data_IF_225927117850
#
_entry.id   IF_225927117850
#
_cell.length_a   1.000
_cell.length_b   1.000
_cell.length_c   1.000
_cell.angle_alpha   90.00
_cell.angle_beta   90.00
_cell.angle_gamma   90.00
#
_symmetry.space_group_name_H-M   'P 1'
#
loop_
_entity.id
_entity.type
_entity.pdbx_description
1 polymer ?
#
# COMPACT_ATOMS: atom_id res chain seq x y z
N UNK A 1 9.14 10.46 8.17
CA UNK A 1 8.20 10.04 7.51
C UNK A 1 9.10 8.98 7.02
N UNK A 2 8.70 7.66 7.36
CA UNK A 2 9.17 6.61 6.34
C UNK A 2 9.71 7.32 4.81
N UNK A 3 10.47 6.78 4.05
CA UNK A 3 10.80 7.75 2.84
C UNK A 3 9.39 6.51 2.00
N UNK A 4 8.82 7.22 0.74
CA UNK A 4 7.98 7.09 -0.09
C UNK A 4 8.63 5.42 -1.15
N UNK A 5 9.84 5.81 -1.08
CA UNK A 5 10.63 4.62 -1.43
C UNK A 5 10.71 3.08 -0.55
N UNK A 6 10.67 3.41 0.31
CA UNK A 6 10.89 2.18 1.86
C UNK A 6 9.22 1.63 2.04
N UNK A 7 8.21 2.36 1.44
CA UNK A 7 6.71 2.18 1.69
C UNK A 7 6.19 1.53 0.05
N UNK A 8 6.81 1.61 -0.68
CA UNK A 8 6.55 1.10 -2.20
C UNK A 8 7.18 -0.57 -2.35
N UNK A 9 8.38 -1.20 -1.56
CA UNK A 9 8.52 -2.15 -1.31
C UNK A 9 7.98 -3.26 -1.07
N UNK A 10 6.92 -2.54 0.14
CA UNK A 10 5.95 -3.52 1.13
C UNK A 10 4.88 -2.92 0.44
N UNK A 11 4.20 -2.22 -0.46
CA UNK A 11 2.80 -2.32 -1.15
C UNK A 11 2.50 -3.41 -2.07
N UNK A 12 1.31 -3.51 -1.78
CA UNK A 12 0.37 -4.25 -2.50
C UNK A 12 0.12 -3.29 -3.85
N UNK A 13 0.34 -1.97 -3.79
CA UNK A 13 -0.12 -1.61 -5.22
C UNK A 13 0.76 -0.83 -5.83
N UNK A 14 1.45 -1.10 -6.46
CA UNK A 14 2.85 -0.72 -7.33
C UNK A 14 2.67 -0.29 -8.50
N UNK A 15 1.61 -0.56 -9.33
CA UNK A 15 1.16 -0.38 -10.71
C UNK A 15 0.56 1.03 -10.84
N UNK A 16 0.84 1.45 -11.89
CA UNK A 16 0.24 2.74 -12.14
C UNK A 16 1.21 4.26 -11.62
N UNK A 17 1.72 4.69 -12.52
CA UNK A 17 2.61 6.48 -12.59
C UNK A 17 2.03 7.90 -13.10
N UNK A 18 1.27 7.75 -14.00
CA UNK A 18 0.77 8.85 -14.35
C UNK A 18 -0.67 8.87 -14.15
N UNK A 19 -1.49 9.68 -14.50
CA UNK A 19 -2.85 9.70 -14.49
C UNK A 19 -3.41 10.81 -15.02
N UNK A 20 -4.60 11.50 -15.54
CA UNK A 20 -5.26 12.79 -15.73
C UNK A 20 -6.65 12.34 -15.27
N UNK A 21 -7.14 13.27 -14.39
CA UNK A 21 -8.04 13.74 -13.55
C UNK A 21 -9.06 15.33 -13.35
N UNK A 22 -9.68 15.00 -12.49
CA UNK A 22 -10.38 16.75 -11.39
C UNK A 22 -10.02 16.57 -10.52
N UNK A 23 -9.60 17.49 -9.80
CA UNK A 23 -9.82 17.83 -8.39
C UNK A 23 -11.34 17.72 -7.54
N UNK A 24 -11.37 18.17 -6.48
CA UNK A 24 -12.43 17.56 -5.88
C UNK A 24 -13.25 19.28 -6.00
N UNK A 25 -12.41 20.31 -6.44
CA UNK A 25 -12.88 21.52 -6.87
C UNK A 25 -13.24 21.96 -7.84
N UNK A 26 -13.36 20.65 -8.75
CA UNK A 26 -13.34 20.66 -10.40
C UNK A 26 -12.17 20.79 -11.31
N UNK A 27 -11.38 21.34 -11.18
CA UNK A 27 -9.75 21.41 -11.55
C UNK A 27 -9.88 20.38 -12.27
N UNK A 28 -9.64 20.88 -13.48
CA UNK A 28 -8.76 19.76 -14.60
C UNK A 28 -7.35 19.32 -14.36
N UNK A 29 -7.15 18.22 -13.81
CA UNK A 29 -5.10 17.89 -13.55
C UNK A 29 -4.76 16.78 -14.23
N UNK A 30 -3.58 16.86 -14.32
CA UNK A 30 -2.45 15.47 -14.91
C UNK A 30 -1.18 15.92 -13.93
N UNK A 31 -0.91 14.28 -13.43
CA UNK A 31 0.63 14.25 -12.54
C UNK A 31 0.72 12.62 -12.86
N UNK A 32 1.90 13.02 -11.66
CA UNK A 32 2.89 11.61 -11.81
C UNK A 32 2.53 11.14 -10.34
N UNK A 33 2.95 9.84 -10.30
CA UNK A 33 2.45 9.74 -8.73
C UNK A 33 3.76 7.81 -8.67
N UNK A 34 4.36 7.58 -7.53
CA UNK A 34 5.45 6.99 -7.66
C UNK A 34 4.66 5.79 -7.63
N UNK A 35 3.03 5.02 -7.15
CA UNK A 35 2.99 4.06 -7.51
C UNK A 35 0.87 4.24 -7.50
N UNK A 36 0.30 3.25 -7.73
CA UNK A 36 -0.99 3.73 -7.35
C UNK A 36 -1.82 4.69 -8.46
N UNK A 37 -1.30 5.00 -9.40
CA UNK A 37 -1.97 5.80 -10.68
C UNK A 37 -3.32 5.27 -11.18
N UNK A 38 -2.84 3.95 -11.47
CA UNK A 38 -3.97 3.12 -11.98
C UNK A 38 -5.24 2.51 -10.89
N UNK A 39 -5.74 3.64 -10.54
CA UNK A 39 -7.07 3.88 -9.74
C UNK A 39 -8.01 5.07 -9.94
N UNK A 40 -9.05 4.91 -9.47
CA UNK A 40 -10.45 5.94 -9.21
C UNK A 40 -10.08 6.76 -8.34
N UNK A 41 -9.82 6.79 -7.83
CA UNK A 41 -8.86 7.82 -7.17
C UNK A 41 -7.42 7.89 -6.75
N UNK A 42 -6.57 9.05 -6.51
CA UNK A 42 -5.17 8.95 -6.81
C UNK A 42 -5.19 10.28 -5.42
N UNK A 43 -4.15 10.08 -4.49
CA UNK A 43 -3.85 10.75 -3.77
C UNK A 43 -2.36 11.49 -4.35
N UNK A 44 -2.68 12.62 -5.01
CA UNK A 44 -1.95 12.99 -6.11
C UNK A 44 -0.72 13.51 -5.05
N UNK A 45 0.43 13.49 -5.83
CA UNK A 45 1.82 14.36 -5.31
C UNK A 45 1.72 15.84 -6.08
N UNK A 46 1.77 16.70 -4.92
CA UNK A 46 1.56 18.52 -5.29
C UNK A 46 2.44 18.79 -5.87
N UNK A 47 3.65 18.21 -5.87
CA UNK A 47 4.72 18.64 -6.91
C UNK A 47 5.09 18.10 -8.28
N UNK A 48 3.88 17.51 -8.37
CA UNK A 48 4.03 16.37 -10.03
C UNK A 48 2.66 16.67 -9.90
N UNK A 49 2.05 17.48 -10.23
CA UNK A 49 0.59 17.81 -10.67
C UNK A 49 0.66 19.20 -11.35
N UNK A 50 -0.46 19.10 -12.43
CA UNK A 50 -0.58 20.23 -13.27
C UNK A 50 -1.70 20.10 -13.99
N UNK A 51 -1.81 21.35 -13.98
CA UNK A 51 -2.94 22.08 -14.37
C UNK A 51 -3.11 21.22 -16.30
N UNK A 52 -4.54 21.02 -16.88
CA UNK A 52 -4.77 20.66 -17.84
C UNK A 52 -4.64 21.68 -18.68
N UNK A 53 -4.19 22.40 -19.80
CA UNK A 53 -4.66 22.93 -20.73
C UNK A 53 -6.29 23.50 -21.42
N UNK A 54 -6.91 24.27 -21.70
CA UNK A 54 -8.48 23.85 -22.30
C UNK A 54 -8.34 23.66 -23.26
N UNK A 55 -7.03 23.44 -24.32
CA UNK A 55 -7.09 22.86 -25.54
C UNK A 55 -6.96 21.12 -25.53
N UNK A 56 -6.67 20.72 -24.22
CA UNK A 56 -6.38 19.59 -24.52
C UNK A 56 -7.28 18.83 -23.75
N UNK A 57 -7.65 17.13 -24.25
CA UNK A 57 -8.43 16.51 -24.03
C UNK A 57 -7.82 15.82 -22.44
N UNK A 58 -8.49 15.23 -21.52
CA UNK A 58 -8.22 14.00 -20.29
C UNK A 58 -7.17 13.43 -20.94
N UNK A 59 -7.41 12.54 -21.97
CA UNK A 59 -7.07 11.56 -22.32
C UNK A 59 -5.52 12.05 -23.16
N UNK A 60 -5.03 13.25 -23.86
CA UNK A 60 -4.03 13.90 -24.29
C UNK A 60 -3.49 14.26 -23.24
N UNK A 61 -3.85 14.68 -21.88
CA UNK A 61 -3.06 15.18 -21.06
C UNK A 61 -2.32 13.94 -19.68
N UNK A 62 -3.34 12.49 -19.74
CA UNK A 62 -2.63 11.50 -19.48
C UNK A 62 -1.44 10.87 -20.19
N UNK A 63 -0.54 11.48 -21.32
CA UNK A 63 0.38 10.85 -22.04
C UNK A 63 1.54 11.51 -21.37
N UNK A 64 1.24 12.76 -21.14
CA UNK A 64 3.00 13.87 -20.48
C UNK A 64 3.10 13.34 -19.56
N UNK A 65 2.60 13.54 -18.11
CA UNK A 65 3.50 13.45 -17.02
C UNK A 65 4.89 12.59 -16.73
N UNK A 66 4.94 11.47 -16.89
CA UNK A 66 6.01 10.75 -16.85
C UNK A 66 6.89 10.87 -18.30
N UNK A 67 6.03 10.96 -19.63
CA UNK A 67 6.99 10.86 -20.85
C UNK A 67 8.15 12.16 -20.73
N UNK A 68 7.33 13.35 -20.30
CA UNK A 68 8.22 14.53 -20.04
C UNK A 68 8.70 14.60 -19.15
N UNK A 69 8.51 14.25 -17.75
CA UNK A 69 9.62 14.65 -16.42
C UNK A 69 10.67 13.53 -16.83
N UNK A 70 10.59 12.22 -17.05
CA UNK A 70 11.40 11.28 -17.70
C UNK A 70 12.87 12.31 -18.58
N UNK A 71 12.34 13.02 -19.64
CA UNK A 71 12.97 12.97 -20.76
C UNK A 71 13.74 15.06 -20.53
N UNK A 72 13.01 15.47 -19.03
CA UNK A 72 13.71 16.56 -18.54
C UNK A 72 14.76 16.88 -17.88
N UNK A 73 14.18 15.65 -17.14
CA UNK A 73 15.42 15.00 -16.24
C UNK A 73 16.41 14.39 -16.68
N UNK A 74 16.06 13.71 -17.42
CA UNK A 74 17.51 13.27 -18.13
C UNK A 74 18.49 14.09 -19.14
N UNK A 75 17.96 15.13 -19.64
CA UNK A 75 18.50 15.81 -20.68
C UNK A 75 18.63 17.24 -19.91
N UNK A 76 18.29 17.53 -19.24
CA UNK A 76 18.68 19.13 -18.84
C UNK A 76 19.24 18.90 -17.59
N UNK A 77 18.39 18.33 -16.47
CA UNK A 77 18.97 17.93 -15.09
C UNK A 77 20.00 17.55 -15.14
N UNK A 78 19.77 16.13 -15.60
CA UNK A 78 21.26 15.33 -15.75
C UNK A 78 22.22 15.36 -16.69
N UNK A 79 21.53 15.41 -17.88
CA UNK A 79 22.37 15.56 -19.31
C UNK A 79 23.02 17.12 -19.19
N UNK A 80 22.50 18.25 -18.85
CA UNK A 80 22.91 19.22 -18.75
C UNK A 80 22.98 20.06 -20.55
N UNK A 81 22.02 19.44 -20.96
CA UNK A 81 21.92 19.86 -23.06
C UNK A 81 21.90 20.64 -23.05
N UNK A 82 22.48 21.45 -23.79
CA UNK A 82 22.51 23.01 -24.34
C UNK A 82 22.45 23.01 -25.55
N UNK A 83 21.39 24.55 -26.00
CA UNK A 83 20.76 24.65 -27.99
C UNK A 83 21.85 24.39 -28.46
N UNK A 84 21.55 23.69 -29.97
CA UNK A 84 22.25 23.29 -31.35
C UNK A 84 23.24 21.89 -30.46
N UNK A 85 23.19 21.70 -29.52
CA UNK A 85 24.16 20.21 -29.36
C UNK A 85 23.53 19.16 -30.48
N UNK A 86 23.67 18.03 -30.53
CA UNK A 86 23.21 16.92 -31.19
C UNK A 86 23.23 15.78 -30.12
N UNK A 87 21.83 15.39 -30.36
CA UNK A 87 21.25 13.96 -29.48
C UNK A 87 20.69 12.47 -30.11
N UNK A 88 21.20 11.88 -29.82
CA UNK A 88 20.86 10.42 -30.05
C UNK A 88 19.91 9.94 -29.25
N UNK A 89 18.45 9.75 -30.03
CA UNK A 89 17.56 9.21 -29.06
C UNK A 89 17.21 7.61 -29.54
N UNK A 90 17.43 6.73 -28.75
CA UNK A 90 17.03 5.34 -28.51
C UNK A 90 15.46 5.33 -28.45
N UNK A 91 14.87 4.29 -29.31
CA UNK A 91 13.31 4.16 -29.48
C UNK A 91 12.51 4.94 -29.62
N UNK A 92 12.90 6.45 -30.60
CA UNK A 92 12.14 7.40 -30.86
C UNK A 92 10.72 7.06 -30.82
N UNK A 93 9.68 6.00 -31.39
CA UNK A 93 8.82 5.77 -31.54
C UNK A 93 7.61 5.74 -29.78
N UNK A 94 8.65 5.31 -28.99
CA UNK A 94 7.88 5.36 -27.89
C UNK A 94 7.80 6.86 -27.05
N UNK A 95 7.35 6.73 -25.56
CA UNK A 95 6.48 8.04 -25.23
C UNK A 95 8.04 8.84 -24.91
N UNK A 96 8.81 8.09 -24.01
CA UNK A 96 9.76 9.17 -23.38
C UNK A 96 10.55 9.58 -24.80
N UNK A 97 10.93 8.68 -25.80
CA UNK A 97 10.95 8.86 -27.01
C UNK A 97 11.01 10.10 -28.00
N UNK A 98 10.07 9.94 -28.33
CA UNK A 98 9.07 11.29 -28.65
C UNK A 98 9.29 12.37 -27.67
N UNK A 99 9.04 12.61 -26.55
CA UNK A 99 9.62 13.65 -25.56
C UNK A 99 11.10 14.09 -25.96
N UNK A 100 11.57 13.88 -25.71
CA UNK A 100 13.23 13.82 -25.84
C UNK A 100 13.18 14.64 -27.25
N UNK A 101 12.73 14.14 -28.17
CA UNK A 101 12.89 14.53 -29.65
C UNK A 101 12.01 16.12 -29.43
N UNK A 102 10.81 15.89 -29.01
CA UNK A 102 10.05 17.31 -29.05
C UNK A 102 11.43 18.48 -28.07
N UNK A 103 11.58 17.81 -27.11
CA UNK A 103 12.23 19.12 -26.00
C UNK A 103 13.54 19.81 -26.91
N UNK A 104 14.44 18.51 -27.30
CA UNK A 104 15.38 18.61 -28.50
C UNK A 104 15.51 19.47 -29.33
N UNK A 105 14.44 19.41 -30.46
CA UNK A 105 14.06 20.02 -31.64
C UNK A 105 13.60 21.35 -30.96
N UNK A 106 12.82 21.71 -29.91
CA UNK A 106 12.36 23.33 -29.76
C UNK A 106 13.60 24.10 -28.67
N UNK A 107 14.72 23.24 -28.64
CA UNK A 107 16.07 23.70 -28.17
C UNK A 107 17.10 24.11 -29.36
N UNK A 108 16.53 23.91 -31.08
CA UNK A 108 17.21 23.80 -32.05
C UNK A 108 18.71 22.73 -32.07
N UNK A 109 18.54 21.59 -31.39
CA UNK A 109 19.38 20.50 -31.25
C UNK A 109 19.29 19.81 -32.67
N UNK A 110 20.40 18.96 -33.22
CA UNK A 110 20.70 18.12 -34.06
C UNK A 110 20.22 16.42 -33.58
N UNK A 111 18.85 16.17 -33.87
CA UNK A 111 18.27 15.17 -33.08
C UNK A 111 18.49 13.47 -34.27
N UNK A 112 19.69 13.02 -33.55
CA UNK A 112 19.39 11.02 -33.97
C UNK A 112 18.54 10.37 -33.76
N UNK A 113 17.73 9.59 -34.12
CA UNK A 113 16.93 8.76 -33.38
C UNK A 113 17.53 7.20 -34.10
N UNK A 114 16.58 5.79 -33.01
CA UNK A 114 16.66 4.72 -33.96
C UNK A 114 15.18 4.17 -33.37
N UNK A 115 14.78 3.57 -34.35
CA UNK A 115 13.85 2.51 -33.89
C UNK A 115 14.14 1.14 -34.52
N UNK A 116 14.36 0.38 -33.36
CA UNK A 116 14.82 -1.04 -33.53
C UNK A 116 16.52 -1.32 -33.23
N UNK A 117 17.19 -0.92 -32.37
CA UNK A 117 18.31 -1.22 -32.17
C UNK A 117 19.56 0.03 -32.10
N UNK A 118 20.65 -0.29 -31.63
CA UNK A 118 22.12 0.57 -30.55
C UNK A 118 23.02 0.55 -31.32
N UNK A 119 23.80 1.88 -31.85
CA UNK A 119 25.37 1.97 -32.14
C UNK A 119 25.34 3.32 -32.60
N UNK A 120 25.65 4.90 -31.92
CA UNK A 120 25.98 5.67 -32.23
C UNK A 120 26.96 7.20 -31.73
N UNK A 121 27.54 6.90 -30.14
CA UNK A 121 27.87 7.71 -29.45
C UNK A 121 29.55 8.44 -30.03
N UNK A 122 29.57 9.74 -30.07
CA UNK A 122 30.34 10.38 -30.73
C UNK A 122 31.42 10.47 -29.68
N UNK A 123 32.53 11.23 -29.46
CA UNK A 123 33.95 11.60 -28.89
C UNK A 123 33.18 12.84 -28.19
N UNK A 124 33.32 12.73 -27.00
CA UNK A 124 32.06 13.83 -25.38
C UNK A 124 30.96 13.45 -25.51
N UNK A 125 30.29 12.72 -26.53
CA UNK A 125 28.91 12.25 -26.24
C UNK A 125 28.34 12.01 -24.71
N UNK A 126 27.31 12.28 -23.94
CA UNK A 126 26.74 12.14 -22.45
C UNK A 126 26.09 10.69 -22.99
N UNK A 127 25.88 9.53 -22.78
CA UNK A 127 25.03 8.46 -22.58
C UNK A 127 24.33 8.80 -21.64
N UNK A 128 22.37 8.50 -21.59
CA UNK A 128 22.14 8.42 -21.18
C UNK A 128 20.88 7.14 -21.12
N UNK A 129 20.99 6.40 -20.40
CA UNK A 129 20.28 4.92 -20.29
C UNK A 129 19.11 4.91 -19.49
N UNK A 130 17.98 5.17 -19.57
CA UNK A 130 16.48 4.79 -19.39
C UNK A 130 16.11 4.05 -18.93
N UNK A 131 16.47 2.58 -20.16
CA UNK A 131 16.48 1.03 -19.90
C UNK A 131 16.59 0.73 -18.22
N UNK A 132 15.94 -0.46 -17.42
CA UNK A 132 17.06 -0.90 -16.46
C UNK A 132 17.29 -2.21 -16.67
N UNK A 133 17.55 -3.03 -18.40
CA UNK A 133 17.89 -4.43 -18.30
C UNK A 133 19.46 -4.35 -18.21
N UNK A 134 19.82 -3.49 -18.56
CA UNK A 134 21.62 -3.64 -18.37
C UNK A 134 21.93 -3.84 -17.18
N UNK A 135 21.07 -2.25 -16.47
CA UNK A 135 21.60 -2.37 -14.97
C UNK A 135 21.24 -3.49 -14.10
N UNK A 136 20.48 -4.05 -14.45
CA UNK A 136 19.80 -4.75 -13.75
C UNK A 136 20.73 -6.08 -13.82
N UNK A 137 21.59 -6.25 -15.11
CA UNK A 137 22.89 -7.41 -15.16
C UNK A 137 23.78 -6.99 -14.88
N UNK A 138 24.15 -5.84 -14.13
CA UNK A 138 25.66 -5.41 -13.46
C UNK A 138 26.31 -5.01 -14.75
N UNK A 139 25.77 -4.55 -16.29
CA UNK A 139 26.37 -3.99 -17.46
C UNK A 139 27.13 -2.77 -16.72
N UNK A 140 27.98 -2.34 -17.00
CA UNK A 140 28.46 -1.37 -17.16
C UNK A 140 27.90 -0.13 -17.78
N UNK A 141 27.17 0.51 -16.96
CA UNK A 141 26.24 2.03 -17.59
C UNK A 141 26.97 3.49 -17.48
N UNK A 142 27.07 4.13 -18.11
CA UNK A 142 27.54 5.44 -17.58
C UNK A 142 26.68 6.39 -16.94
N UNK A 143 25.42 6.10 -17.09
CA UNK A 143 24.69 7.03 -16.25
C UNK A 143 23.12 6.46 -16.59
N UNK A 144 22.55 6.04 -15.42
CA UNK A 144 21.05 5.30 -15.11
C UNK A 144 20.30 6.49 -14.80
N UNK A 145 19.06 6.98 -15.40
CA UNK A 145 17.71 8.09 -15.08
C UNK A 145 16.89 7.33 -14.87
N UNK A 146 16.27 7.05 -13.45
CA UNK A 146 15.72 6.47 -12.65
C UNK A 146 14.23 7.69 -12.34
N UNK A 147 13.25 7.90 -12.93
CA UNK A 147 12.29 8.75 -12.69
C UNK A 147 11.83 8.17 -10.78
N UNK A 148 11.63 7.19 -10.88
CA UNK A 148 11.56 6.99 -9.07
C UNK A 148 12.47 7.61 -8.39
N UNK A 149 13.86 7.43 -8.33
CA UNK A 149 14.27 8.24 -7.72
C UNK A 149 14.17 10.05 -7.81
N UNK A 150 12.93 10.79 -8.13
CA UNK A 150 12.70 11.80 -8.39
C UNK A 150 11.38 11.55 -6.82
N UNK A 151 11.00 10.25 -6.29
CA UNK A 151 10.16 10.56 -5.49
C UNK A 151 10.67 10.18 -3.89
N UNK A 152 11.95 9.95 -3.94
CA UNK A 152 12.77 10.12 -2.87
C UNK A 152 12.70 11.49 -1.72
N UNK A 153 12.74 11.37 -0.48
CA UNK A 153 12.54 12.52 0.65
C UNK A 153 13.88 13.17 0.64
N UNK A 154 15.07 12.53 0.28
CA UNK A 154 16.52 13.44 0.02
C UNK A 154 16.36 14.65 -0.46
N UNK A 155 16.88 16.03 0.28
CA UNK A 155 17.05 17.01 -0.13
C UNK A 155 17.60 17.46 -1.64
N UNK A 156 18.20 16.88 -2.14
CA UNK A 156 18.87 16.96 -3.57
C UNK A 156 17.69 16.32 -4.41
N UNK A 157 17.23 15.05 -4.42
CA UNK A 157 15.77 14.79 -4.85
C UNK A 157 15.06 15.73 -4.82
N UNK A 158 14.58 16.82 -4.07
CA UNK A 158 13.91 17.22 -3.77
C UNK A 158 13.89 18.79 -4.77
N UNK A 159 15.26 19.12 -4.96
CA UNK A 159 15.31 20.43 -5.83
C UNK A 159 15.35 19.72 -7.21
N UNK A 160 15.49 18.49 -7.75
CA UNK A 160 15.75 18.34 -9.16
C UNK A 160 14.18 17.90 -9.61
N UNK A 161 13.16 17.38 -8.71
CA UNK A 161 11.64 17.03 -8.55
C UNK A 161 11.10 18.58 -8.86
N UNK A 162 11.33 19.49 -8.31
CA UNK A 162 11.05 20.88 -8.03
C UNK A 162 11.33 21.61 -9.81
N UNK A 163 12.93 21.24 -10.38
CA UNK A 163 13.09 21.56 -11.56
C UNK A 163 12.51 20.94 -12.68
N UNK A 164 12.64 19.98 -12.41
CA UNK A 164 11.65 18.71 -13.31
C UNK A 164 9.99 19.13 -13.40
N UNK A 165 9.38 19.89 -12.68
CA UNK A 165 8.39 20.06 -12.66
C UNK A 165 7.84 21.41 -13.03
N UNK A 166 9.30 22.01 -12.97
CA UNK A 166 9.15 23.65 -13.30
C UNK A 166 9.28 23.52 -15.26
N UNK A 167 10.18 22.64 -15.59
CA UNK A 167 10.47 22.58 -16.96
C UNK A 167 9.53 21.79 -17.81
N UNK A 168 8.42 21.37 -17.27
CA UNK A 168 7.32 20.81 -17.71
C UNK A 168 6.16 22.02 -17.66
N UNK A 169 6.17 22.50 -16.67
CA UNK A 169 5.13 24.08 -16.83
C UNK A 169 5.84 24.85 -18.31
N UNK A 170 6.83 25.39 -17.90
CA UNK A 170 7.74 25.92 -19.34
C UNK A 170 7.40 25.19 -20.55
N UNK A 171 8.14 23.83 -20.86
CA UNK A 171 7.52 23.26 -22.00
C UNK A 171 6.59 23.52 -22.44
N UNK A 172 5.02 23.30 -21.63
CA UNK A 172 3.98 23.16 -21.61
C UNK A 172 3.16 25.05 -22.48
N UNK A 173 3.72 26.23 -21.63
CA UNK A 173 3.44 27.11 -22.12
C UNK A 173 4.43 27.47 -23.24
N UNK A 174 5.61 26.65 -23.71
CA UNK A 174 6.07 27.60 -24.73
C UNK A 174 5.60 26.53 -25.88
N UNK A 175 5.09 25.34 -25.86
CA UNK A 175 4.62 24.53 -27.07
C UNK A 175 5.53 23.44 -27.08
N UNK A 176 6.41 23.22 -26.30
CA UNK A 176 7.88 22.02 -26.63
C UNK A 176 7.65 20.71 -25.95
N UNK A 177 6.13 20.87 -25.23
CA UNK A 177 5.50 19.51 -24.47
C UNK A 177 4.03 19.55 -25.12
N UNK A 178 3.87 18.75 -25.72
CA UNK A 178 3.02 18.20 -26.43
C UNK A 178 1.87 17.10 -25.88
N UNK A 179 0.95 16.76 -25.91
CA UNK A 179 0.32 15.36 -26.05
C UNK A 179 1.04 14.56 -26.90
N UNK A 180 1.34 13.20 -26.55
CA UNK A 180 1.55 12.26 -27.45
C UNK A 180 0.42 11.41 -27.82
N UNK A 181 0.44 11.01 -29.04
CA UNK A 181 0.07 9.74 -29.93
C UNK A 181 -0.43 8.90 -28.28
N UNK A 182 -1.94 8.36 -28.51
CA UNK A 182 -2.08 7.33 -27.45
C UNK A 182 -3.55 6.19 -27.91
N UNK A 183 -2.81 4.67 -28.00
CA UNK A 183 -3.78 4.10 -27.88
C UNK A 183 -4.83 3.44 -26.71
N UNK A 184 -6.31 3.50 -27.09
CA UNK A 184 -6.78 3.21 -25.98
C UNK A 184 -7.53 2.16 -25.36
N UNK A 185 -7.77 1.73 -24.37
CA UNK A 185 -8.28 0.35 -23.90
C UNK A 185 -9.49 0.96 -22.53
N UNK A 186 -10.63 0.28 -23.10
CA UNK A 186 -11.45 0.58 -21.77
C UNK A 186 -10.97 0.08 -20.34
N UNK A 187 -11.67 0.69 -19.60
CA UNK A 187 -11.13 0.18 -17.75
C UNK A 187 -11.38 -1.01 -17.98
N UNK A 188 -12.15 -2.21 -18.56
CA UNK A 188 -12.12 -3.76 -18.28
C UNK A 188 -11.23 -4.10 -19.19
N UNK A 189 -10.99 -3.86 -20.31
CA UNK A 189 -9.71 -4.99 -20.86
C UNK A 189 -8.28 -4.13 -20.35
N UNK A 190 -7.83 -4.55 -19.56
CA UNK A 190 -6.81 -3.76 -18.73
C UNK A 190 -5.33 -4.89 -19.22
N UNK A 191 -5.77 -6.38 -19.18
CA UNK A 191 -5.24 -7.54 -19.41
C UNK A 191 -4.70 -7.52 -20.89
N UNK A 192 -5.72 -7.18 -21.77
CA UNK A 192 -5.43 -6.79 -23.01
C UNK A 192 -4.17 -5.26 -23.40
N UNK A 193 -4.66 -4.38 -22.46
CA UNK A 193 -3.63 -3.42 -22.89
C UNK A 193 -2.14 -3.91 -22.44
N UNK A 194 -2.17 -4.45 -21.16
CA UNK A 194 -0.91 -5.11 -20.95
C UNK A 194 -0.36 -5.81 -22.06
N UNK A 195 -0.93 -6.61 -22.04
CA UNK A 195 -0.48 -7.60 -23.61
C UNK A 195 -0.20 -6.88 -24.39
N UNK A 196 -1.13 -5.55 -25.07
CA UNK A 196 -0.62 -4.77 -26.28
C UNK A 196 0.58 -4.27 -26.08
N UNK A 197 0.33 -3.17 -25.23
CA UNK A 197 1.76 -3.01 -24.15
C UNK A 197 3.67 -3.64 -24.52
N UNK A 198 3.52 -4.91 -24.19
CA UNK A 198 3.96 -6.14 -24.16
C UNK A 198 4.68 -6.69 -25.74
N UNK A 199 3.80 -5.99 -26.22
CA UNK A 199 4.14 -6.91 -27.63
C UNK A 199 4.97 -5.84 -28.68
N UNK A 200 5.46 -4.69 -27.69
CA UNK A 200 6.31 -3.67 -28.02
C UNK A 200 6.13 -3.09 -29.25
N UNK A 201 4.56 -3.24 -30.57
CA UNK A 201 4.26 -2.99 -31.27
C UNK A 201 3.27 -1.73 -31.37
N UNK A 202 3.53 -0.80 -30.35
CA UNK A 202 2.79 0.47 -29.96
C UNK A 202 3.51 2.33 -30.33
N UNK A 203 2.93 2.86 -30.85
CA UNK A 203 3.61 3.94 -31.08
C UNK A 203 2.96 4.93 -29.79
N UNK A 204 3.82 6.00 -29.41
CA UNK A 204 3.18 6.47 -28.21
C UNK A 204 2.44 5.89 -26.56
N UNK A 205 1.61 6.28 -25.90
CA UNK A 205 1.21 5.77 -24.89
C UNK A 205 0.39 4.68 -25.40
N UNK A 206 -0.03 3.84 -24.13
CA UNK A 206 -1.27 3.32 -23.91
C UNK A 206 -2.01 3.98 -23.05
N UNK A 207 -3.17 4.14 -23.19
CA UNK A 207 -3.97 4.76 -22.07
C UNK A 207 -4.91 3.59 -21.89
N UNK A 208 -5.53 3.58 -19.97
CA UNK A 208 -6.98 3.12 -19.87
C UNK A 208 -7.87 3.86 -19.37
N UNK A 209 -9.05 4.01 -20.54
CA UNK A 209 -10.06 4.96 -20.38
C UNK A 209 -10.89 4.89 -19.69
N UNK A 210 -11.19 5.74 -18.69
CA UNK A 210 -12.41 5.40 -17.76
C UNK A 210 -13.84 5.87 -18.28
N UNK A 211 -14.49 5.39 -18.94
CA UNK A 211 -16.17 5.91 -19.61
C UNK A 211 -16.18 7.21 -19.07
N UNK A 212 -16.50 8.21 -19.87
CA UNK A 212 -17.22 9.15 -19.23
C UNK A 212 -18.32 9.49 -19.88
N UNK A 213 -19.13 8.90 -18.75
CA UNK A 213 -20.03 9.87 -18.97
C UNK A 213 -20.87 10.20 -17.49
N UNK A 214 -21.55 11.17 -17.59
CA UNK A 214 -21.81 12.57 -16.30
C UNK A 214 -22.27 11.62 -15.40
N UNK A 215 -21.60 12.90 -14.30
CA UNK A 215 -22.34 12.83 -12.79
C UNK A 215 -22.93 11.60 -11.90
N UNK A 216 -22.99 11.02 -12.07
CA UNK A 216 -23.10 9.61 -11.08
C UNK A 216 -22.16 8.99 -10.77
N UNK A 217 -22.05 8.42 -9.30
CA UNK A 217 -21.24 7.62 -8.52
C UNK A 217 -20.92 6.83 -9.95
N UNK A 218 -19.68 6.56 -9.54
CA UNK A 218 -18.65 6.03 -10.25
C UNK A 218 -19.17 4.25 -9.27
N UNK A 219 -19.54 3.02 -9.98
CA UNK A 219 -19.28 1.77 -9.72
C UNK A 219 -18.51 0.87 -10.19
N UNK A 220 -17.77 0.16 -9.68
CA UNK A 220 -16.74 -1.03 -9.84
C UNK A 220 -16.77 -2.17 -9.43
N UNK A 221 -16.51 -3.08 -9.83
CA UNK A 221 -16.36 -4.23 -9.37
C UNK A 221 -14.66 -4.21 -8.91
N UNK A 222 -14.99 -4.74 -7.20
CA UNK A 222 -13.47 -4.96 -7.15
C UNK A 222 -13.14 -5.97 -6.25
N UNK A 223 -12.24 -6.65 -5.95
CA UNK A 223 -12.16 -7.22 -4.79
C UNK A 223 -11.61 -7.17 -3.38
N UNK A 224 -12.58 -7.19 -2.89
CA UNK A 224 -12.45 -6.75 -1.70
C UNK A 224 -11.13 -6.95 -0.61
N UNK A 225 -10.76 -6.44 0.03
CA UNK A 225 -9.31 -6.03 0.85
C UNK A 225 -9.49 -5.27 1.58
N UNK A 226 -8.74 -5.66 3.11
CA UNK A 226 -9.46 -5.33 4.34
C UNK A 226 -7.93 -4.28 4.65
N UNK A 227 -7.85 -2.95 4.97
CA UNK A 227 -7.07 -1.61 5.40
C UNK A 227 -7.80 -1.35 6.19
N UNK A 228 -6.66 -0.57 7.45
CA UNK A 228 -6.57 -0.29 8.68
C UNK A 228 -6.95 1.32 8.76
N UNK A 229 -7.41 1.94 9.13
CA UNK A 229 -7.36 3.69 9.38
C UNK A 229 -6.39 3.72 10.34
N UNK A 230 -5.32 4.73 9.87
CA UNK A 230 -4.24 5.28 10.66
C UNK A 230 -4.63 5.98 11.97
N UNK A 231 -5.48 6.46 11.95
CA UNK A 231 -5.98 7.57 12.69
C UNK A 231 -7.08 6.37 13.77
N UNK A 232 -7.37 5.46 13.56
CA UNK A 232 -7.93 4.38 14.92
C UNK A 232 -6.75 3.86 15.05
N UNK A 233 -7.24 2.99 16.15
CA UNK A 233 -6.92 2.27 16.84
C UNK A 233 -7.14 0.91 17.26
N UNK A 234 -5.84 -0.16 17.38
CA UNK A 234 -6.57 -1.32 17.59
C UNK A 234 -5.59 -2.38 18.88
N UNK A 235 -6.63 -2.97 19.01
CA UNK A 235 -6.29 -4.08 20.35
C UNK A 235 -6.46 -5.31 20.18
N UNK A 236 -5.04 -6.40 20.55
CA UNK A 236 -4.58 -7.46 20.49
C UNK A 236 -4.49 -8.03 21.45
N UNK A 237 -5.57 -8.73 22.05
CA UNK A 237 -5.50 -9.58 23.18
C UNK A 237 -4.51 -10.56 23.02
N UNK A 238 -3.64 -11.01 23.77
CA UNK A 238 -2.98 -12.15 23.34
C UNK A 238 -1.83 -11.59 22.20
N UNK A 239 -1.64 -10.43 22.05
CA UNK A 239 -0.85 -9.86 20.78
C UNK A 239 0.54 -10.32 20.90
N UNK A 240 1.20 -10.51 22.21
CA UNK A 240 2.63 -11.00 21.82
C UNK A 240 2.70 -12.94 21.76
N UNK A 241 1.56 -13.21 21.74
CA UNK A 241 2.03 -14.45 21.13
C UNK A 241 2.03 -15.07 19.74
N UNK A 242 2.47 -15.80 19.24
CA UNK A 242 3.16 -16.49 18.06
C UNK A 242 2.47 -15.87 16.90
N UNK A 243 1.12 -16.11 17.11
CA UNK A 243 -0.20 -15.85 15.84
C UNK A 243 -0.36 -14.21 16.33
N UNK A 244 -0.28 -13.75 17.01
CA UNK A 244 -0.68 -12.21 17.70
C UNK A 244 0.62 -11.71 17.46
N UNK A 245 1.85 -11.69 16.74
CA UNK A 245 2.72 -11.09 16.30
C UNK A 245 2.54 -10.85 14.65
N UNK A 246 1.87 -11.97 14.28
CA UNK A 246 2.10 -12.28 12.53
C UNK A 246 0.19 -11.62 12.70
N UNK A 247 -0.47 -11.69 13.16
CA UNK A 247 -1.46 -10.40 13.42
C UNK A 247 -0.96 -9.17 13.15
N UNK A 248 -0.70 -9.13 13.87
CA UNK A 248 -0.28 -7.79 14.14
C UNK A 248 0.59 -7.25 12.87
N UNK A 249 1.89 -7.76 12.69
CA UNK A 249 2.75 -7.40 11.27
C UNK A 249 1.70 -7.43 10.04
N UNK A 250 0.82 -8.62 9.75
CA UNK A 250 0.19 -8.01 8.81
C UNK A 250 -0.92 -6.44 8.85
N UNK A 251 -1.53 -6.51 10.19
CA UNK A 251 -2.25 -5.41 10.21
C UNK A 251 -1.34 -3.99 9.75
N UNK A 252 -0.07 -3.84 10.87
CA UNK A 252 0.83 -3.14 10.30
C UNK A 252 0.79 -2.62 8.47
N UNK A 253 1.17 -3.69 7.60
CA UNK A 253 1.47 -3.43 6.66
C UNK A 253 0.18 -3.51 5.78
N UNK A 254 -0.76 -3.39 6.77
CA UNK A 254 -2.52 -3.18 5.77
C UNK A 254 -2.96 -1.69 6.36
N UNK A 255 -1.60 -0.49 7.29
CA UNK A 255 -2.23 0.84 7.26
C UNK A 255 -2.76 0.90 8.66
N UNK A 256 -2.28 0.22 9.39
CA UNK A 256 -2.70 0.22 11.51
C UNK A 256 -0.98 0.53 11.30
N UNK A 257 -1.56 2.00 12.47
CA UNK A 257 -0.68 2.95 13.28
C UNK A 257 -0.74 2.87 14.33
N UNK A 258 -1.52 2.49 14.92
CA UNK A 258 -2.21 2.67 16.65
C UNK A 258 -2.52 0.74 16.97
N UNK A 259 -1.45 0.36 17.43
CA UNK A 259 -1.67 -0.82 17.92
C UNK A 259 -1.24 -0.74 19.77
N UNK A 260 -2.61 -1.41 20.42
CA UNK A 260 -1.97 -2.12 21.30
C UNK A 260 -2.21 -3.35 21.63
N UNK A 261 -1.01 -3.90 22.76
CA UNK A 261 -1.14 -5.76 22.80
C UNK A 261 -0.95 -5.80 24.14
N UNK A 262 -1.78 -6.52 24.10
CA UNK A 262 -2.27 -7.62 25.58
C UNK A 262 -0.94 -8.50 26.00
N UNK A 263 -0.36 -8.64 27.00
CA UNK A 263 0.77 -9.66 27.38
C UNK A 263 0.96 -9.71 29.51
N UNK A 264 -0.05 -10.17 29.94
CA UNK A 264 -0.20 -10.63 31.23
C UNK A 264 1.90 -10.48 31.80
N UNK A 265 2.62 -11.24 30.95
CA UNK A 265 4.05 -10.69 31.60
C UNK A 265 4.78 -10.07 30.59
N UNK A 266 4.46 -9.53 30.03
CA UNK A 266 4.89 -8.30 28.97
C UNK A 266 6.20 -8.71 27.80
N UNK A 267 6.81 -8.17 27.32
CA UNK A 267 8.04 -8.61 26.35
C UNK A 267 8.81 -9.18 26.94
N UNK A 268 9.19 -10.37 26.61
CA UNK A 268 10.47 -11.68 27.22
C UNK A 268 10.94 -12.03 25.76
N UNK A 269 11.11 -12.29 24.80
CA UNK A 269 11.53 -12.49 24.04
C UNK A 269 12.20 -11.82 23.08
N UNK A 270 13.55 -12.09 22.80
CA UNK A 270 14.20 -11.40 21.35
C UNK A 270 13.45 -10.79 19.89
N UNK A 271 12.72 -11.99 19.81
CA UNK A 271 11.96 -12.01 18.33
C UNK A 271 10.83 -10.66 18.80
N UNK A 272 10.31 -10.98 19.98
CA UNK A 272 8.96 -9.49 20.14
C UNK A 272 9.81 -8.22 20.11
N UNK A 273 10.64 -8.45 20.95
CA UNK A 273 11.93 -7.26 20.74
C UNK A 273 11.73 -6.50 19.40
N UNK A 274 12.25 -7.54 18.40
CA UNK A 274 12.38 -7.59 16.71
C UNK A 274 11.23 -6.73 16.25
N UNK A 275 10.42 -7.08 16.57
CA UNK A 275 8.72 -7.01 16.05
C UNK A 275 8.56 -5.63 16.14
N UNK A 276 8.53 -5.09 17.65
CA UNK A 276 7.77 -4.40 17.87
C UNK A 276 8.79 -3.11 17.62
N UNK A 277 10.07 -3.23 17.28
CA UNK A 277 10.81 -1.68 16.75
C UNK A 277 10.64 -2.39 15.67
N UNK A 278 10.24 -3.02 14.25
CA UNK A 278 10.01 -2.91 13.34
C UNK A 278 8.89 -2.18 12.91
N UNK A 279 7.65 -2.24 13.80
CA UNK A 279 6.61 -1.43 13.53
C UNK A 279 6.87 -0.02 14.02
N UNK A 280 7.50 -0.17 14.61
CA UNK A 280 7.73 1.69 15.35
C UNK A 280 8.43 2.02 14.06
N UNK A 281 10.01 1.60 13.60
CA UNK A 281 10.18 1.98 12.37
C UNK A 281 9.41 2.00 11.13
N UNK A 282 8.04 1.39 11.01
CA UNK A 282 7.36 1.46 10.02
C UNK A 282 6.37 2.89 10.25
N UNK A 283 6.49 3.28 11.13
CA UNK A 283 5.46 4.90 11.69
C UNK A 283 4.66 4.40 12.85
N UNK A 284 4.58 3.07 13.35
CA UNK A 284 3.26 3.01 14.30
C UNK A 284 3.74 2.80 15.40
N UNK A 285 3.09 3.50 15.92
CA UNK A 285 2.71 3.52 17.82
C UNK A 285 2.39 2.22 18.36
N UNK A 286 3.20 1.52 18.69
CA UNK A 286 3.14 0.53 19.73
C UNK A 286 2.97 0.26 21.24
N UNK A 287 2.00 0.18 21.55
CA UNK A 287 1.59 -0.28 23.23
C UNK A 287 1.43 -1.27 23.97
N UNK A 288 2.25 -1.99 24.89
CA UNK A 288 1.97 -3.18 25.58
C UNK A 288 1.25 -2.88 27.16
N UNK A 289 -0.13 -3.60 27.10
CA UNK A 289 -1.11 -3.70 27.90
C UNK A 289 -0.31 -4.84 28.96
N UNK A 290 -0.38 -4.92 30.33
CA UNK A 290 -0.81 -5.99 31.55
C UNK A 290 -2.11 -5.91 31.53
N UNK A 291 -2.65 -5.31 31.53
CA UNK A 291 -4.23 -5.13 31.41
C UNK A 291 -5.01 -6.69 31.39
N UNK A 292 -5.83 -7.32 32.05
CA UNK A 292 -6.91 -8.58 31.95
C UNK A 292 -8.10 -8.27 31.99
N UNK A 293 -8.16 -8.50 30.15
CA UNK A 293 -9.49 -8.43 30.00
C UNK A 293 -10.68 -9.32 30.29
N UNK A 294 -10.33 -10.40 31.19
CA UNK A 294 -11.30 -11.37 32.11
C UNK A 294 -12.09 -10.83 33.30
N UNK A 295 -11.50 -9.89 33.34
CA UNK A 295 -12.58 -8.67 34.49
C UNK A 295 -12.73 -7.61 33.58
N UNK A 296 -14.07 -6.85 33.97
CA UNK A 296 -14.55 -5.85 34.00
C UNK A 296 -13.95 -4.56 33.70
N UNK A 297 -13.26 -3.86 34.67
CA UNK A 297 -12.24 -3.43 34.99
C UNK A 297 -11.12 -3.48 34.01
N UNK A 298 -10.25 -4.32 33.74
CA UNK A 298 -9.17 -4.33 33.00
C UNK A 298 -9.72 -4.59 31.45
N UNK A 299 -10.91 -5.27 31.30
CA UNK A 299 -11.43 -5.12 29.19
C UNK A 299 -11.62 -3.16 29.49
N UNK A 300 -12.43 -2.68 30.51
CA UNK A 300 -12.54 -1.43 30.27
C UNK A 300 -11.53 -0.22 30.41
N UNK A 301 -10.30 -0.47 31.27
CA UNK A 301 -8.91 0.13 31.05
C UNK A 301 -8.33 -0.23 29.71
N UNK A 302 -8.23 -1.18 29.33
CA UNK A 302 -7.95 -1.63 28.09
C UNK A 302 -8.42 -0.96 26.96
N UNK A 303 -9.34 -0.76 27.10
CA UNK A 303 -10.11 0.04 25.72
C UNK A 303 -9.98 1.49 25.48
N UNK A 304 -9.94 2.22 27.35
CA UNK A 304 -9.66 3.56 26.87
C UNK A 304 -7.74 3.84 27.15
N UNK A 305 -7.09 2.62 27.81
CA UNK A 305 -5.77 3.16 26.97
C UNK A 305 -5.94 2.84 25.30
N UNK A 306 -6.20 2.30 24.90
CA UNK A 306 -6.72 2.25 23.21
C UNK A 306 -7.25 3.51 22.63
N UNK A 307 -8.45 4.39 23.28
CA UNK A 307 -8.76 5.08 22.86
C UNK A 307 -8.11 6.21 23.17
N UNK A 308 -7.51 6.44 24.58
CA UNK A 308 -6.43 7.68 24.39
C UNK A 308 -4.77 7.86 22.64
N UNK A 309 -5.07 6.34 22.15
CA UNK A 309 -4.13 6.56 20.98
C UNK A 309 -5.28 7.25 19.52
N UNK A 310 -6.44 6.89 20.10
CA UNK A 310 -7.05 7.12 18.71
C UNK A 310 -8.64 6.36 19.01
N UNK A 311 -9.50 6.76 18.42
CA UNK A 311 -10.98 5.77 18.28
C UNK A 311 -10.95 4.19 18.09
N UNK A 312 -11.19 3.32 19.12
CA UNK A 312 -10.96 2.25 18.78
C UNK A 312 -11.67 1.70 17.37
N UNK A 313 -10.99 1.26 16.66
CA UNK A 313 -11.32 0.83 15.21
C UNK A 313 -11.47 -1.21 15.27
N UNK A 314 -10.29 -1.79 15.95
CA UNK A 314 -10.69 -2.79 16.25
C UNK A 314 -10.10 -3.73 17.83
N UNK A 315 -11.12 -4.84 17.98
CA UNK A 315 -10.41 -5.66 18.76
C UNK A 315 -10.52 -6.86 18.46
N UNK A 316 -9.25 -7.54 18.82
CA UNK A 316 -8.94 -8.94 18.45
C UNK A 316 -8.32 -9.80 19.71
N UNK A 317 -9.11 -10.99 20.00
CA UNK A 317 -9.25 -12.16 21.14
C UNK A 317 -8.73 -12.85 20.87
N UNK A 318 -7.13 -12.66 21.07
CA UNK A 318 -6.68 -14.24 20.38
C UNK A 318 -5.68 -14.85 22.15
N UNK A 319 -6.38 -14.17 22.81
CA UNK A 319 -5.44 -14.97 24.02
C UNK A 319 -5.89 -16.27 24.58
N UNK A 320 -4.75 -17.26 24.83
CA UNK A 320 -5.00 -18.58 25.57
C UNK A 320 -4.32 -18.81 25.83
N UNK A 321 -4.95 -20.06 27.10
CA UNK A 321 -4.74 -20.81 27.75
C UNK A 321 -5.00 -22.20 27.80
N UNK A 322 -4.35 -23.13 27.70
CA UNK A 322 -4.44 -24.28 27.78
C UNK A 322 -4.30 -25.08 28.47
N UNK A 323 -4.94 -26.32 28.92
CA UNK A 323 -4.99 -27.10 29.77
C UNK A 323 -5.91 -28.24 29.51
N UNK A 324 -5.23 -29.30 28.71
CA UNK A 324 -5.60 -30.49 28.20
C UNK A 324 -5.26 -31.56 28.92
N UNK A 325 -6.69 -32.59 29.14
CA UNK A 325 -6.68 -33.72 29.47
C UNK A 325 -7.68 -34.60 29.38
N UNK A 326 -7.61 -35.82 29.33
CA UNK A 326 -9.14 -36.36 29.26
C UNK A 326 -10.34 -35.69 30.31
N UNK A 327 -11.11 -36.02 29.77
CA UNK A 327 -12.59 -35.79 30.45
C UNK A 327 -12.61 -36.20 32.11
N UNK A 328 -11.86 -37.24 32.32
CA UNK A 328 -11.69 -38.49 33.50
C UNK A 328 -10.69 -37.69 34.67
N UNK A 329 -9.84 -36.54 33.60
CA UNK A 329 -8.52 -36.07 34.33
C UNK A 329 -8.68 -34.02 34.69
N UNK A 330 -10.33 -34.11 34.00
CA UNK A 330 -10.04 -32.87 33.93
C UNK A 330 -10.26 -32.15 35.31
N UNK A 331 -10.65 -30.57 35.88
CA UNK A 331 -10.90 -30.14 37.11
C UNK A 331 -11.50 -28.86 36.71
N UNK A 332 -12.05 -28.53 37.71
CA UNK A 332 -13.15 -27.10 37.44
C UNK A 332 -12.12 -25.93 37.55
N UNK A 333 -10.49 -26.24 37.94
CA UNK A 333 -10.12 -25.24 37.80
C UNK A 333 -9.80 -25.22 36.62
N UNK A 334 -8.86 -26.17 36.02
CA UNK A 334 -8.67 -26.09 34.43
C UNK A 334 -9.43 -25.79 33.75
N UNK A 335 -10.86 -25.90 33.53
CA UNK A 335 -12.11 -25.29 33.14
C UNK A 335 -11.74 -24.13 33.06
N UNK A 336 -11.73 -23.49 34.39
CA UNK A 336 -12.04 -21.75 34.24
C UNK A 336 -11.25 -21.22 33.78
N UNK A 337 -9.86 -21.82 34.02
CA UNK A 337 -8.16 -21.26 33.42
C UNK A 337 -8.37 -21.23 32.28
N UNK A 338 -8.59 -22.15 31.32
CA UNK A 338 -9.40 -22.12 29.77
C UNK A 338 -10.11 -20.79 29.19
N UNK A 339 -11.51 -21.26 30.24
CA UNK A 339 -12.77 -20.33 29.72
C UNK A 339 -11.64 -18.94 30.47
N UNK A 340 -11.83 -18.36 30.86
CA UNK A 340 -11.34 -17.38 31.84
C UNK A 340 -10.86 -16.23 30.44
N UNK A 341 -9.71 -16.36 29.30
CA UNK A 341 -9.33 -15.58 28.77
C UNK A 341 -10.03 -15.48 27.37
N UNK A 342 -10.99 -16.62 26.70
CA UNK A 342 -11.95 -16.28 26.12
C UNK A 342 -13.38 -16.23 26.06
N UNK A 343 -13.85 -16.93 27.44
CA UNK A 343 -15.35 -16.88 27.44
C UNK A 343 -15.21 -15.57 28.31
N UNK A 344 -14.87 -14.98 29.63
CA UNK A 344 -14.40 -13.76 30.47
C UNK A 344 -14.14 -12.80 29.65
N UNK A 345 -12.93 -12.92 28.94
CA UNK A 345 -12.70 -12.18 28.14
C UNK A 345 -13.53 -11.01 27.20
N UNK A 346 -14.08 -12.38 26.58
CA UNK A 346 -15.00 -11.84 25.02
C UNK A 346 -16.11 -11.70 25.85
N UNK A 347 -16.92 -11.80 26.83
CA UNK A 347 -17.85 -11.22 27.03
C UNK A 347 -17.74 -9.90 27.80
N UNK A 348 -16.56 -9.35 28.23
CA UNK A 348 -16.27 -7.74 28.89
C UNK A 348 -15.90 -6.98 27.84
N UNK A 349 -15.39 -7.58 26.89
CA UNK A 349 -14.42 -6.91 25.85
C UNK A 349 -15.58 -6.83 24.57
N UNK A 350 -16.98 -7.34 24.37
CA UNK A 350 -18.31 -7.20 23.99
C UNK A 350 -19.04 -5.96 24.57
N UNK A 351 -19.28 -6.58 26.20
CA UNK A 351 -19.97 -5.68 26.51
C UNK A 351 -19.34 -3.60 27.29
N UNK A 352 -18.09 -3.78 27.00
CA UNK A 352 -17.56 -2.43 27.46
C UNK A 352 -17.43 -1.60 26.30
N UNK A 353 -16.76 -2.58 24.77
CA UNK A 353 -16.91 -2.12 23.17
C UNK A 353 -18.34 -1.51 23.36
N UNK A 354 -19.52 -1.92 23.58
CA UNK A 354 -20.76 -1.39 22.67
C UNK A 354 -20.94 0.23 23.57
N UNK A 355 -20.55 0.37 25.07
CA UNK A 355 -20.37 1.39 25.75
C UNK A 355 -19.35 2.79 25.18
N UNK A 356 -17.79 1.91 24.79
CA UNK A 356 -17.09 3.09 24.55
C UNK A 356 -16.51 2.71 23.14
N UNK A 357 -17.07 2.43 22.28
CA UNK A 357 -16.15 2.04 21.06
C UNK A 357 -17.02 2.46 19.83
N UNK A 358 -18.13 3.32 19.60
CA UNK A 358 -19.00 3.71 18.78
C UNK A 358 -18.15 3.72 17.15
N UNK A 359 -16.67 3.88 17.02
CA UNK A 359 -16.37 3.71 15.57
C UNK A 359 -15.64 2.24 15.20
N UNK A 360 -15.97 1.53 15.90
CA UNK A 360 -15.49 0.08 15.89
C UNK A 360 -16.07 -0.67 14.64
N UNK A 361 -14.85 -1.04 14.22
CA UNK A 361 -14.82 -1.82 12.46
C UNK A 361 -14.95 -3.30 12.59
N UNK A 362 -14.42 -3.27 13.52
CA UNK A 362 -13.50 -4.85 13.59
C UNK A 362 -14.08 -5.72 15.20
N UNK A 363 -14.86 -6.78 15.48
CA UNK A 363 -14.67 -7.62 16.45
C UNK A 363 -14.26 -9.06 16.33
N UNK A 364 -13.15 -9.32 16.70
CA UNK A 364 -12.71 -10.56 15.79
C UNK A 364 -12.34 -11.56 16.94
N UNK A 365 -12.71 -12.75 17.34
CA UNK A 365 -12.23 -13.67 18.09
C UNK A 365 -12.05 -15.13 17.72
N UNK A 366 -10.20 -15.57 18.05
CA UNK A 366 -10.06 -16.83 17.25
C UNK A 366 -10.44 -18.19 18.09
N UNK A 367 -11.34 -18.87 17.62
CA UNK A 367 -11.76 -20.62 17.89
C UNK A 367 -11.17 -21.60 17.19
N UNK A 368 -11.11 -22.43 17.31
CA UNK A 368 -10.67 -23.56 16.90
C UNK A 368 -11.43 -24.74 16.21
N UNK A 369 -11.18 -25.47 15.26
CA UNK A 369 -12.34 -26.38 14.79
C UNK A 369 -12.45 -27.66 15.46
N UNK A 370 -11.28 -27.78 16.71
CA UNK A 370 -11.59 -28.38 17.99
C UNK A 370 -13.06 -28.14 18.59
N UNK A 371 -13.29 -26.62 18.45
CA UNK A 371 -15.06 -26.62 18.83
C UNK A 371 -16.06 -27.43 17.97
N UNK A 372 -16.25 -27.60 16.77
CA UNK A 372 -16.84 -27.96 15.78
C UNK A 372 -16.76 -29.75 15.20
N UNK A 373 -15.52 -30.14 15.15
CA UNK A 373 -15.25 -31.75 15.19
C UNK A 373 -14.79 -32.25 16.48
N UNK A 374 -14.54 -31.64 17.26
CA UNK A 374 -13.79 -31.90 18.52
C UNK A 374 -12.57 -32.56 18.57
N UNK A 375 -11.90 -32.87 19.55
CA UNK A 375 -10.25 -32.94 19.97
C UNK A 375 -10.19 -33.66 21.13
N UNK A 376 -9.65 -35.06 21.19
CA UNK A 376 -9.46 -35.82 22.59
C UNK A 376 -8.72 -34.68 23.72
N UNK A 377 -9.28 -35.04 24.28
CA UNK A 377 -8.63 -34.09 25.84
C UNK A 377 -8.89 -32.53 25.54
N UNK A 378 -9.24 -32.10 24.60
CA UNK A 378 -10.01 -30.49 24.87
C UNK A 378 -10.91 -30.18 24.63
N UNK A 379 -11.80 -31.07 26.15
CA UNK A 379 -13.63 -30.53 25.85
C UNK A 379 -13.47 -28.99 26.68
N UNK A 380 -12.83 -28.85 27.64
CA UNK A 380 -12.64 -27.19 28.20
C UNK A 380 -13.26 -25.98 27.00
N UNK A 381 -11.66 -26.36 26.08
CA UNK A 381 -11.12 -25.55 24.91
C UNK A 381 -12.45 -25.54 24.19
N UNK A 382 -13.10 -26.82 23.50
CA UNK A 382 -13.96 -26.55 22.90
C UNK A 382 -15.26 -25.85 23.44
N UNK A 383 -15.68 -25.92 25.02
CA UNK A 383 -16.59 -25.00 25.58
C UNK A 383 -16.65 -23.83 25.41
N UNK A 384 -15.08 -23.77 25.72
CA UNK A 384 -14.77 -21.87 25.73
C UNK A 384 -14.74 -21.13 24.58
N UNK A 385 -14.27 -21.96 23.18
CA UNK A 385 -14.36 -21.52 22.13
C UNK A 385 -15.90 -21.32 21.59
N UNK A 386 -16.58 -22.21 21.79
CA UNK A 386 -17.96 -22.22 21.40
C UNK A 386 -18.83 -21.08 21.83
N UNK A 387 -18.78 -20.68 22.78
CA UNK A 387 -19.33 -19.70 23.47
C UNK A 387 -18.55 -18.18 22.89
N UNK A 388 -17.33 -18.38 22.37
CA UNK A 388 -16.97 -17.15 21.94
C UNK A 388 -18.20 -16.92 20.66
N UNK A 389 -18.08 -18.17 19.76
CA UNK A 389 -18.68 -17.87 18.58
C UNK A 389 -20.38 -17.66 18.82
N UNK A 390 -21.03 -17.63 20.07
CA UNK A 390 -22.38 -17.23 20.26
C UNK A 390 -22.41 -15.36 20.27
N UNK A 391 -21.30 -15.08 21.00
CA UNK A 391 -21.02 -13.92 21.41
C UNK A 391 -20.98 -12.81 19.96
N UNK A 392 -19.93 -13.58 19.08
CA UNK A 392 -20.33 -12.83 17.41
C UNK A 392 -21.25 -13.04 17.32
N UNK A 393 -21.98 -14.35 16.82
CA UNK A 393 -23.42 -14.14 16.78
C UNK A 393 -24.03 -13.02 16.92
N UNK A 394 -24.32 -12.54 18.44
CA UNK A 394 -25.09 -12.09 18.89
C UNK A 394 -25.01 -10.59 18.36
N UNK A 395 -23.78 -10.51 18.64
CA UNK A 395 -22.86 -8.72 17.97
C UNK A 395 -23.45 -8.57 16.61
N UNK A 396 -23.57 -9.75 15.31
CA UNK A 396 -23.98 -9.34 14.81
C UNK A 396 -25.97 -9.44 14.40
N UNK A 397 -26.21 -9.97 15.21
CA UNK A 397 -27.94 -10.12 15.29
C UNK A 397 -27.89 -8.92 15.61
N UNK A 398 -27.40 -8.48 16.34
CA UNK A 398 -27.54 -6.56 16.87
C UNK A 398 -26.65 -5.75 15.74
N UNK A 399 -26.39 -5.78 14.73
CA UNK A 399 -26.11 -5.24 13.81
C UNK A 399 -24.72 -4.28 13.98
N UNK A 400 -23.48 -4.83 14.97
CA UNK A 400 -22.49 -4.68 15.15
C UNK A 400 -21.26 -5.61 14.64
N UNK A 401 -19.88 -5.17 14.33
CA UNK A 401 -19.02 -6.05 13.98
C UNK A 401 -19.21 -7.10 15.04
N UNK A 402 -18.59 -8.23 13.93
CA UNK A 402 -18.43 -9.35 15.10
C UNK A 402 -18.30 -10.60 14.14
N UNK A 403 -17.03 -11.20 14.44
CA UNK A 403 -16.67 -12.49 13.63
C UNK A 403 -15.53 -13.40 14.48
N UNK A 404 -16.19 -14.73 14.13
CA UNK A 404 -15.41 -16.09 14.75
C UNK A 404 -14.74 -16.90 13.99
N UNK A 405 -13.68 -16.77 14.22
CA UNK A 405 -12.37 -17.16 13.10
C UNK A 405 -12.15 -18.71 13.50
N UNK A 406 -12.77 -19.68 12.96
CA UNK A 406 -12.25 -21.34 13.44
C UNK A 406 -10.92 -21.59 12.99
N UNK A 407 -10.23 -21.53 13.95
CA UNK A 407 -8.52 -21.78 13.26
C UNK A 407 -8.42 -23.55 12.95
N UNK A 408 -7.80 -23.83 12.18
CA UNK A 408 -7.15 -25.26 12.11
C UNK A 408 -5.66 -25.22 13.18
N UNK A 409 -4.89 -26.39 12.86
CA UNK A 409 -3.25 -26.54 12.90
C UNK A 409 -2.53 -24.65 12.69
N UNK A 410 -2.46 -24.14 13.17
CA UNK A 410 -1.70 -23.06 12.52
C UNK A 410 0.14 -23.81 12.80
N UNK A 411 0.31 -24.03 11.41
CA UNK A 411 1.52 -24.41 11.42
C UNK A 411 2.46 -23.24 10.30
N UNK A 412 3.53 -22.53 10.70
CA UNK A 412 3.59 -21.44 9.43
C UNK A 412 4.48 -22.75 8.64
N UNK A 413 4.17 -22.53 7.42
CA UNK A 413 4.62 -23.13 6.31
C UNK A 413 5.77 -21.84 5.32
N UNK A 414 6.78 -22.15 6.64
CA UNK A 414 7.85 -21.42 5.91
C UNK A 414 8.74 -21.34 7.64
N UNK A 415 9.78 -21.25 7.87
CA UNK A 415 11.33 -21.60 7.05
C UNK A 415 11.96 -22.58 7.05
N UNK A 416 11.47 -23.08 6.15
CA UNK A 416 13.18 -24.53 5.64
C UNK A 416 13.15 -23.85 4.26
N UNK A 417 14.40 -23.23 4.43
CA UNK A 417 15.47 -23.06 2.99
C UNK A 417 16.78 -22.23 3.58
#
# INVERSE_FOLDING_TARGET
MPSPVGALATSDCVLGLEFSGREPSGRRVMGSVAAGGMATTVAADPDFLWEVPADWSMEEAATVPVAYSTAYYALLVRGAMRPGEALLVHSGSEGVGQAAISIALSMGCTVFTTVGGVRCLATHGRFLEVGKFDLSQNNTVVMAVLLNALFGDDPRVSADKRRVAQLVREGVASGAVRPLDAVRFARDRVEEAFRFMASGTHMGKVVLERQTMAARPLSVEAQARTYFFEDKSYVVAGGLGGFGLELADWMVARGCRRLLLTARSGVRTGYQRLCLHRWQMAGAKVAVSRADAATEEGARALLQEAAALGPVGGVFNLALVLRDALLENQTAEAFEAVCRPKVAGTLHLDAVSRELCPQLDHFAAFSSVSCSRGNKGQTNYGYANSIMERVCETRVADGLPGGCLLLRSTGSRTLRS
#
